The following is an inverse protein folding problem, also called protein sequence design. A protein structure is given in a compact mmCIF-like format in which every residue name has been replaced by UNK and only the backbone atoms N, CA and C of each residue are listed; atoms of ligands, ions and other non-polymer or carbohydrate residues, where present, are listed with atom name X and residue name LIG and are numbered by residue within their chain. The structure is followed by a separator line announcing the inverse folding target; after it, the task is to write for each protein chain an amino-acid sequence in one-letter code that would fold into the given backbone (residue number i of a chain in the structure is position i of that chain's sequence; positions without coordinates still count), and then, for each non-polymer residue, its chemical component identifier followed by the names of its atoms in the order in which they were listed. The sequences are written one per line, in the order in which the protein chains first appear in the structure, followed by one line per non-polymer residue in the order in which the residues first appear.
data_IF_293289095443
#
_entry.id   IF_293289095443
#
_cell.length_a   1.000
_cell.length_b   1.000
_cell.length_c   1.000
_cell.angle_alpha   90.00
_cell.angle_beta   90.00
_cell.angle_gamma   90.00
#
_symmetry.space_group_name_H-M   'P 1'
#
loop_
_entity.id
_entity.type
_entity.pdbx_description
1 polymer ?
#
# COMPACT_ATOMS: atom_id res chain seq x y z
N UNK A 1 24.50 -17.80 17.60
CA UNK A 1 23.90 -18.81 16.63
C UNK A 1 24.53 -20.12 16.62
N UNK A 2 25.63 -20.24 15.87
CA UNK A 2 26.85 -21.53 16.03
C UNK A 2 26.98 -22.20 17.30
N UNK A 3 27.51 -21.07 18.50
CA UNK A 3 27.49 -21.62 19.85
C UNK A 3 26.32 -22.05 20.90
N UNK A 4 24.89 -22.19 20.35
CA UNK A 4 23.50 -22.54 20.52
C UNK A 4 23.65 -24.00 20.00
N UNK A 5 23.78 -24.49 18.55
CA UNK A 5 23.74 -25.47 17.76
C UNK A 5 24.63 -26.38 18.08
N UNK A 6 26.13 -25.77 18.79
CA UNK A 6 27.32 -26.83 18.85
C UNK A 6 27.31 -27.84 19.94
N UNK A 7 26.39 -27.95 20.64
CA UNK A 7 25.92 -28.37 22.23
C UNK A 7 25.17 -29.80 21.60
N UNK A 8 24.41 -29.23 20.57
CA UNK A 8 23.14 -30.32 19.83
C UNK A 8 23.92 -30.79 18.48
N UNK A 9 25.15 -31.16 18.28
CA UNK A 9 25.70 -31.70 17.33
C UNK A 9 24.86 -31.39 16.09
N UNK A 10 24.71 -30.06 15.86
CA UNK A 10 23.59 -29.62 14.65
C UNK A 10 24.34 -28.45 13.90
N UNK A 11 25.94 -27.99 13.56
CA UNK A 11 26.51 -27.02 13.07
C UNK A 11 26.18 -27.52 11.61
N UNK A 12 24.92 -28.17 10.74
CA UNK A 12 25.23 -28.35 9.23
C UNK A 12 24.43 -26.78 8.60
N UNK A 13 25.02 -26.53 7.68
CA UNK A 13 25.03 -25.48 6.51
C UNK A 13 23.23 -24.99 6.81
N UNK A 14 22.26 -25.99 6.72
CA UNK A 14 20.97 -26.14 6.65
C UNK A 14 20.36 -25.81 7.85
N UNK A 15 21.03 -26.60 9.19
CA UNK A 15 20.57 -26.08 10.62
C UNK A 15 21.04 -24.61 10.86
N UNK A 16 21.89 -23.81 10.44
CA UNK A 16 22.42 -22.63 10.55
C UNK A 16 21.41 -21.89 9.73
N UNK A 17 20.84 -22.16 8.43
CA UNK A 17 20.21 -21.11 7.94
C UNK A 17 18.41 -21.24 8.69
N UNK A 18 18.00 -22.19 8.83
CA UNK A 18 16.60 -22.47 9.92
C UNK A 18 16.57 -21.90 10.64
N UNK A 19 17.63 -21.68 11.77
CA UNK A 19 17.38 -20.73 12.84
C UNK A 19 18.11 -19.77 12.69
N UNK A 20 18.09 -19.06 11.60
CA UNK A 20 18.49 -17.48 10.97
C UNK A 20 16.80 -16.65 11.61
N UNK A 21 16.62 -15.49 12.26
CA UNK A 21 15.71 -15.28 12.41
C UNK A 21 15.54 -14.25 11.10
N UNK A 22 13.66 -13.72 11.06
CA UNK A 22 13.69 -12.74 9.89
C UNK A 22 13.87 -11.67 9.69
N UNK A 23 14.41 -11.11 11.11
CA UNK A 23 15.55 -10.21 11.40
C UNK A 23 16.94 -10.21 10.95
N UNK A 24 17.72 -11.10 10.66
CA UNK A 24 18.80 -11.69 10.03
C UNK A 24 18.93 -10.95 8.67
N UNK A 25 17.63 -11.46 7.71
CA UNK A 25 17.16 -11.52 6.95
C UNK A 25 16.82 -10.57 5.95
N UNK A 26 16.72 -9.90 7.17
CA UNK A 26 16.10 -8.06 6.63
C UNK A 26 17.14 -7.18 6.69
N UNK A 27 18.07 -7.23 7.96
CA UNK A 27 19.30 -6.74 8.20
C UNK A 27 20.59 -6.96 6.83
N UNK A 28 20.20 -8.53 6.46
CA UNK A 28 21.39 -8.74 5.25
C UNK A 28 21.05 -7.53 4.24
N UNK A 29 19.76 -7.47 3.67
CA UNK A 29 19.91 -6.50 3.19
C UNK A 29 20.30 -4.85 2.88
N UNK A 30 20.77 -4.83 4.14
CA UNK A 30 20.78 -2.95 4.77
C UNK A 30 21.87 -2.43 4.13
N UNK A 31 22.13 -1.10 3.77
CA UNK A 31 23.20 -0.15 3.52
C UNK A 31 24.53 -1.34 3.31
N UNK A 32 24.65 -1.40 4.64
CA UNK A 32 26.15 -2.23 4.69
C UNK A 32 26.38 -3.62 4.03
N UNK A 33 25.49 -3.98 3.40
CA UNK A 33 26.03 -5.39 2.58
C UNK A 33 25.49 -4.78 0.78
N UNK A 34 25.90 -3.41 0.46
CA UNK A 34 25.96 -2.84 -0.78
C UNK A 34 26.65 -3.86 -1.51
N UNK A 35 28.11 -3.79 -1.22
CA UNK A 35 28.68 -4.92 -2.42
C UNK A 35 28.39 -6.34 -2.28
N UNK A 36 27.92 -6.95 -0.88
CA UNK A 36 27.41 -7.86 -1.45
C UNK A 36 26.12 -8.41 -2.16
N UNK A 37 25.18 -7.42 -2.10
CA UNK A 37 24.74 -7.10 -3.00
C UNK A 37 24.52 -7.11 -4.42
N UNK A 38 25.52 -6.14 -5.04
CA UNK A 38 26.07 -6.22 -6.44
C UNK A 38 26.58 -7.26 -6.96
N UNK A 39 27.62 -8.31 -5.76
CA UNK A 39 28.45 -9.30 -6.00
C UNK A 39 27.44 -10.21 -6.59
N UNK A 40 26.46 -10.90 -5.52
CA UNK A 40 25.56 -11.97 -5.60
C UNK A 40 24.03 -11.98 -4.84
N UNK A 41 23.62 -10.99 -4.10
CA UNK A 41 22.88 -11.10 -3.31
C UNK A 41 21.30 -10.63 -4.36
N UNK A 42 21.64 -9.84 -5.28
CA UNK A 42 20.75 -9.80 -6.38
C UNK A 42 20.00 -10.88 -7.03
N UNK A 43 20.95 -11.91 -7.44
CA UNK A 43 20.64 -12.81 -7.95
C UNK A 43 19.47 -14.33 -7.25
N UNK A 44 19.11 -13.50 -5.70
CA UNK A 44 18.06 -14.38 -4.97
C UNK A 44 16.67 -13.55 -5.63
N UNK A 45 16.74 -12.47 -5.88
CA UNK A 45 15.83 -12.02 -6.26
C UNK A 45 15.40 -11.30 -7.79
N UNK A 46 16.06 -12.82 -9.07
CA UNK A 46 16.00 -12.23 -9.89
C UNK A 46 14.64 -11.53 -10.74
N UNK A 47 13.28 -12.04 -10.25
CA UNK A 47 12.08 -10.67 -10.81
C UNK A 47 11.96 -9.69 -9.99
N UNK A 48 12.73 -9.16 -9.16
CA UNK A 48 12.89 -7.67 -8.90
C UNK A 48 12.82 -6.86 -9.60
N UNK A 49 13.00 -5.58 -9.43
CA UNK A 49 13.49 -4.35 -10.11
C UNK A 49 15.08 -4.05 -10.13
N UNK A 50 15.96 -4.93 -9.27
CA UNK A 50 17.55 -5.50 -9.00
C UNK A 50 17.81 -4.27 -8.52
N UNK A 51 17.18 -3.25 -8.27
CA UNK A 51 17.49 -2.32 -7.12
C UNK A 51 17.53 -2.96 -5.70
N UNK A 52 18.41 -2.97 -4.81
CA UNK A 52 18.45 -3.47 -3.06
C UNK A 52 17.54 -2.59 -2.33
N UNK A 53 17.30 -1.03 -2.29
CA UNK A 53 16.79 -0.53 -1.50
C UNK A 53 14.93 -0.80 -1.68
N UNK A 54 14.57 -0.97 -2.97
CA UNK A 54 13.60 -1.75 -2.82
C UNK A 54 13.06 -3.38 -2.46
N UNK A 55 14.01 -4.22 -2.55
CA UNK A 55 13.68 -5.53 -2.00
C UNK A 55 13.85 -5.31 -0.75
N UNK A 56 15.02 -4.57 -0.17
CA UNK A 56 15.29 -4.08 1.26
C UNK A 56 13.56 -3.21 1.93
N UNK A 57 12.89 -2.90 1.34
CA UNK A 57 11.77 -2.32 1.70
C UNK A 57 10.87 -3.21 1.92
N UNK A 58 10.86 -3.80 0.56
CA UNK A 58 9.46 -5.24 0.86
C UNK A 58 9.57 -6.44 1.97
N UNK A 59 10.95 -6.19 2.34
CA UNK A 59 10.97 -7.26 3.13
C UNK A 59 11.02 -6.57 4.51
N UNK A 60 11.10 -5.51 4.68
CA UNK A 60 10.85 -4.60 5.80
C UNK A 60 9.89 -4.49 6.26
N UNK A 61 8.91 -4.36 5.34
CA UNK A 61 7.40 -4.20 5.46
C UNK A 61 6.53 -5.58 6.11
N UNK A 62 6.92 -6.65 5.42
CA UNK A 62 6.19 -7.85 5.35
C UNK A 62 7.30 -8.31 7.15
N UNK A 63 8.29 -7.69 7.28
CA UNK A 63 8.90 -8.25 8.89
C UNK A 63 8.08 -7.20 9.76
N UNK A 64 7.45 -6.01 9.47
CA UNK A 64 6.81 -5.56 10.38
C UNK A 64 5.49 -5.52 10.61
N UNK A 65 5.07 -5.98 9.31
CA UNK A 65 3.52 -6.84 9.45
C UNK A 65 3.82 -8.12 10.53
N UNK A 66 4.47 -9.04 9.83
CA UNK A 66 4.84 -10.34 10.59
C UNK A 66 5.15 -10.36 12.47
N UNK A 67 5.60 -9.02 12.86
CA UNK A 67 6.02 -8.90 14.27
C UNK A 67 4.98 -8.38 14.90
N UNK A 68 3.92 -7.30 13.67
CA UNK A 68 2.96 -7.03 14.61
C UNK A 68 1.91 -8.27 15.36
N UNK A 69 1.51 -9.19 14.25
CA UNK A 69 0.82 -10.36 14.04
C UNK A 69 1.69 -10.95 15.51
N UNK A 70 2.98 -11.15 15.71
CA UNK A 70 3.56 -12.05 16.71
C UNK A 70 3.46 -11.11 18.30
N UNK A 71 3.49 -10.00 17.77
CA UNK A 71 3.00 -9.04 19.42
C UNK A 71 1.58 -8.97 19.57
N UNK A 72 0.53 -10.12 18.69
CA UNK A 72 -0.74 -9.69 19.21
C UNK A 72 -1.60 -8.32 19.01
N UNK A 73 -0.34 -7.51 18.62
CA UNK A 73 -0.78 -5.89 17.84
C UNK A 73 -2.25 -6.70 16.92
N UNK A 74 -3.41 -5.16 17.66
CA UNK A 74 -4.92 -4.74 17.02
C UNK A 74 -4.76 -4.90 15.50
N UNK A 75 -5.05 -5.60 15.02
CA UNK A 75 -5.32 -5.86 13.37
C UNK A 75 -6.82 -4.95 12.54
N UNK A 76 -7.33 -4.36 13.59
CA UNK A 76 -8.36 -3.85 13.38
C UNK A 76 -8.32 -2.54 12.01
N UNK A 77 -7.31 -1.98 12.25
CA UNK A 77 -7.12 -0.96 11.49
C UNK A 77 -6.18 -1.34 10.46
N UNK A 78 -6.14 -2.26 10.03
CA UNK A 78 -5.26 -3.00 8.65
C UNK A 78 -5.51 -3.51 7.85
N UNK A 79 -5.32 -3.31 6.42
CA UNK A 79 -5.58 -3.71 5.23
C UNK A 79 -5.30 -5.13 5.25
N UNK A 80 -5.51 -6.21 5.38
CA UNK A 80 -4.98 -7.53 5.15
C UNK A 80 -5.15 -8.01 4.14
N UNK A 81 -6.32 -7.97 3.70
CA UNK A 81 -5.91 -8.22 2.17
C UNK A 81 -4.48 -7.28 1.16
N UNK A 82 -4.27 -6.08 1.63
CA UNK A 82 -2.82 -5.02 1.17
C UNK A 82 -1.66 -6.12 1.76
N UNK A 83 -1.48 -6.11 3.14
CA UNK A 83 -0.25 -6.95 3.67
C UNK A 83 0.11 -8.11 2.96
N UNK A 84 -0.90 -9.29 3.00
CA UNK A 84 -1.32 -10.24 2.04
C UNK A 84 -0.17 -10.23 0.57
N UNK A 85 -1.21 -9.42 -0.34
CA UNK A 85 -0.40 -8.99 -1.54
C UNK A 85 0.76 -8.68 -1.43
N UNK A 86 1.28 -7.60 -0.81
CA UNK A 86 2.97 -7.33 -0.47
C UNK A 86 3.70 -8.77 0.34
N UNK A 87 3.01 -9.46 0.63
CA UNK A 87 4.21 -11.13 1.09
C UNK A 87 4.12 -11.83 -0.34
N UNK A 88 3.17 -11.82 -1.21
CA UNK A 88 3.24 -12.58 -2.28
C UNK A 88 3.78 -12.11 -3.41
N UNK A 89 3.86 -10.44 -3.40
CA UNK A 89 4.67 -9.64 -4.43
C UNK A 89 6.11 -9.96 -4.02
N UNK A 90 6.69 -9.64 -2.83
CA UNK A 90 8.02 -9.99 -2.24
C UNK A 90 8.42 -11.83 -2.67
N UNK A 91 7.52 -12.72 -2.18
CA UNK A 91 7.21 -14.00 -2.60
C UNK A 91 8.05 -14.23 -4.33
N UNK A 92 7.17 -13.43 -4.93
CA UNK A 92 7.49 -13.54 -6.50
C UNK A 92 8.79 -12.71 -7.13
N UNK A 93 9.25 -11.94 -6.35
CA UNK A 93 10.49 -11.12 -6.85
C UNK A 93 11.75 -12.89 -6.35
N UNK A 94 11.78 -13.47 -5.70
CA UNK A 94 12.31 -14.75 -5.82
C UNK A 94 11.91 -15.37 -6.62
N UNK A 95 10.98 -16.36 -6.99
CA UNK A 95 9.88 -17.12 -7.45
C UNK A 95 8.63 -16.35 -7.92
N UNK A 96 8.04 -16.77 -8.90
CA UNK A 96 7.25 -16.86 -9.29
C UNK A 96 6.08 -17.86 -9.02
N UNK A 97 6.43 -19.11 -9.43
CA UNK A 97 5.49 -20.46 -9.20
C UNK A 97 5.60 -20.07 -7.61
N UNK A 98 6.42 -20.08 -7.29
CA UNK A 98 6.53 -20.48 -5.67
C UNK A 98 5.39 -19.46 -4.97
N UNK A 99 5.24 -17.84 -5.53
CA UNK A 99 4.60 -17.17 -5.16
C UNK A 99 3.14 -17.70 -5.30
N UNK A 100 3.10 -18.24 -6.83
CA UNK A 100 1.53 -18.77 -6.90
C UNK A 100 1.13 -19.78 -6.30
N UNK A 101 1.65 -20.95 -5.55
CA UNK A 101 1.85 -21.85 -4.67
C UNK A 101 1.36 -21.17 -3.11
N UNK A 102 2.03 -20.09 -2.82
CA UNK A 102 1.71 -19.64 -1.75
C UNK A 102 -0.15 -19.21 -1.53
N UNK A 103 -0.09 -18.45 -2.70
CA UNK A 103 -1.27 -18.09 -2.75
C UNK A 103 -2.51 -19.18 -2.60
N UNK A 104 -2.30 -20.67 -3.37
CA UNK A 104 -2.90 -21.49 -3.49
C UNK A 104 -3.44 -22.21 -2.53
N UNK A 105 -2.16 -22.28 -1.28
CA UNK A 105 -2.25 -22.66 0.10
C UNK A 105 -2.57 -22.08 1.29
N UNK A 106 -3.18 -20.41 1.14
CA UNK A 106 -3.38 -19.63 1.50
C UNK A 106 -4.97 -19.48 2.08
N UNK A 107 -5.51 -20.03 3.12
CA UNK A 107 -7.08 -20.24 3.34
C UNK A 107 -7.40 -18.77 4.06
N UNK A 108 -6.21 -17.94 4.44
CA UNK A 108 -6.79 -16.92 5.12
C UNK A 108 -7.75 -15.65 4.64
N UNK A 109 -8.08 -15.74 3.41
CA UNK A 109 -8.60 -14.82 2.39
C UNK A 109 -10.49 -15.66 3.45
N UNK A 110 -10.61 -16.55 3.45
CA UNK A 110 -11.59 -17.51 3.39
C UNK A 110 -12.16 -17.17 4.89
N UNK A 111 -11.41 -17.00 5.87
CA UNK A 111 -11.08 -17.14 7.37
C UNK A 111 -11.75 -15.31 7.11
N UNK A 112 -11.06 -14.53 6.99
CA UNK A 112 -11.01 -12.99 6.20
C UNK A 112 -12.44 -12.23 5.97
N UNK A 113 -13.53 -13.21 4.91
CA UNK A 113 -14.09 -13.14 4.39
C UNK A 113 -15.46 -13.27 5.59
N UNK A 114 -14.96 -14.05 6.37
CA UNK A 114 -16.07 -14.08 7.43
C UNK A 114 -16.17 -13.28 8.93
N UNK A 115 -15.29 -12.36 8.32
CA UNK A 115 -15.39 -11.24 9.24
C UNK A 115 -16.53 -10.26 9.55
N UNK A 116 -17.36 -9.70 10.38
CA UNK A 116 -18.36 -8.72 10.50
C UNK A 116 -17.80 -7.59 9.37
N UNK A 117 -19.00 -7.33 8.90
CA UNK A 117 -18.72 -6.48 8.05
C UNK A 117 -18.78 -5.19 8.20
N UNK A 118 -17.77 -4.51 8.36
CA UNK A 118 -17.49 -2.58 8.23
C UNK A 118 -18.12 -2.05 7.18
N UNK A 119 -18.95 -1.17 7.89
CA UNK A 119 -20.02 -0.36 7.34
C UNK A 119 -19.38 0.77 6.40
N UNK A 120 -18.36 1.29 7.13
CA UNK A 120 -17.20 2.32 6.72
C UNK A 120 -16.27 1.77 5.65
N UNK A 121 -16.97 2.05 4.38
CA UNK A 121 -16.66 1.04 3.36
C UNK A 121 -15.21 2.31 3.00
N UNK A 122 -15.46 3.62 3.10
CA UNK A 122 -15.35 4.70 2.23
C UNK A 122 -14.08 5.62 3.29
N UNK A 123 -12.73 6.11 2.54
CA UNK A 123 -12.37 6.80 3.28
C UNK A 123 -12.04 8.24 2.51
N UNK A 124 -12.61 9.24 3.39
CA UNK A 124 -12.26 10.69 3.52
C UNK A 124 -11.04 11.16 3.75
N UNK A 125 -10.06 11.96 2.17
CA UNK A 125 -8.82 12.15 2.75
C UNK A 125 -8.42 13.25 2.80
N UNK A 126 -7.87 14.32 3.51
CA UNK A 126 -7.70 15.72 3.16
C UNK A 126 -6.63 15.65 1.75
N UNK A 127 -7.19 16.61 0.94
CA UNK A 127 -7.19 16.47 -0.42
C UNK A 127 -6.90 17.82 -1.75
N UNK A 128 -6.36 18.99 -0.78
CA UNK A 128 -5.62 19.81 -0.93
C UNK A 128 -4.75 20.15 -2.18
N UNK A 129 -4.22 19.58 -2.12
CA UNK A 129 -3.31 19.33 -3.47
C UNK A 129 -3.86 17.38 -4.11
N UNK A 130 -4.08 16.45 -3.63
CA UNK A 130 -4.88 15.53 -4.40
C UNK A 130 -5.95 15.26 -4.99
N UNK A 131 -6.57 16.25 -4.95
CA UNK A 131 -7.89 16.70 -5.61
C UNK A 131 -7.56 17.10 -7.03
N UNK A 132 -6.80 18.26 -7.29
CA UNK A 132 -6.78 17.95 -9.15
C UNK A 132 -5.87 17.09 -9.40
N UNK A 133 -4.79 16.28 -8.83
CA UNK A 133 -4.07 15.30 -9.54
C UNK A 133 -5.48 13.55 -9.82
N UNK A 134 -6.40 13.82 -8.29
CA UNK A 134 -7.39 12.77 -8.83
C UNK A 134 -8.55 13.57 -10.50
N UNK A 135 -8.94 14.86 -10.30
CA UNK A 135 -9.56 15.26 -11.52
C UNK A 135 -8.59 15.08 -12.76
N UNK A 136 -6.84 15.11 -13.30
CA UNK A 136 -6.20 15.28 -14.08
C UNK A 136 -6.04 13.33 -14.70
N UNK A 137 -6.14 12.99 -13.54
CA UNK A 137 -5.43 11.14 -13.79
C UNK A 137 -6.30 9.80 -12.83
N UNK A 138 -7.23 10.18 -12.09
CA UNK A 138 -8.67 9.41 -11.56
C UNK A 138 -7.03 8.61 -10.46
N UNK A 139 -6.18 9.61 -10.04
CA UNK A 139 -5.13 8.34 -9.00
C UNK A 139 -5.36 9.54 -7.35
N UNK A 140 -4.84 8.77 -6.54
CA UNK A 140 -4.84 9.57 -5.24
C UNK A 140 -3.21 8.88 -4.70
N UNK A 141 -2.61 9.82 -4.57
CA UNK A 141 -1.13 9.84 -4.40
C UNK A 141 -0.68 10.14 -2.68
N UNK A 142 -0.04 9.45 -2.00
CA UNK A 142 0.30 10.17 -0.40
C UNK A 142 2.17 9.08 -0.16
N UNK A 143 2.19 9.48 0.75
CA UNK A 143 3.30 9.34 1.64
C UNK A 143 3.42 7.88 1.72
N UNK A 144 4.66 7.26 1.18
CA UNK A 144 4.99 5.67 1.26
C UNK A 144 4.51 5.17 2.80
N UNK A 145 4.17 3.79 2.89
CA UNK A 145 3.82 3.20 4.32
C UNK A 145 2.51 3.81 5.21
N UNK A 146 1.85 4.97 4.56
CA UNK A 146 0.36 5.55 4.89
C UNK A 146 -0.53 3.96 5.18
N UNK A 147 -1.20 4.32 6.29
CA UNK A 147 -1.69 2.84 6.99
C UNK A 147 -3.49 3.48 6.15
N UNK A 148 -3.73 2.29 5.73
CA UNK A 148 -5.37 2.41 5.83
C UNK A 148 -6.10 1.29 6.31
N UNK A 149 -7.32 1.18 6.44
CA UNK A 149 -8.48 -0.09 6.71
C UNK A 149 -8.47 -0.18 5.61
N UNK A 150 -9.24 -1.75 5.63
CA UNK A 150 -9.92 -2.08 4.24
C UNK A 150 -11.01 -1.20 4.12
N UNK A 151 -10.81 -0.55 2.57
CA UNK A 151 -11.10 0.78 1.67
C UNK A 151 -11.81 -0.07 0.75
N UNK A 152 -13.07 0.01 0.03
CA UNK A 152 -13.70 -0.51 -1.35
C UNK A 152 -13.50 1.33 -2.42
N UNK A 153 -13.71 2.40 -1.34
CA UNK A 153 -13.81 3.92 -2.08
C UNK A 153 -13.20 4.91 -1.75
N UNK A 154 -12.88 5.87 -2.17
CA UNK A 154 -12.13 7.10 -1.22
C UNK A 154 -13.25 8.23 -1.60
N UNK A 155 -13.53 9.44 -0.90
CA UNK A 155 -13.62 10.80 -0.77
C UNK A 155 -12.68 12.08 -0.61
N UNK A 156 -12.75 12.77 -0.96
CA UNK A 156 -11.56 14.41 -1.30
C UNK A 156 -12.52 15.30 -0.28
N UNK A 157 -11.44 15.70 0.58
CA UNK A 157 -11.78 16.63 1.00
C UNK A 157 -10.97 17.69 1.29
N UNK A 158 -11.50 18.88 0.61
CA UNK A 158 -10.90 19.93 -0.17
C UNK A 158 -11.71 21.26 0.17
N UNK A 159 -10.92 22.55 0.08
CA UNK A 159 -11.76 23.81 0.14
C UNK A 159 -13.07 23.60 1.24
N UNK A 160 -13.23 23.00 2.27
CA UNK A 160 -13.86 22.75 3.27
C UNK A 160 -15.25 22.42 2.85
N UNK A 161 -15.33 21.57 1.89
CA UNK A 161 -16.20 20.36 1.63
C UNK A 161 -15.39 18.90 1.50
N UNK A 162 -16.63 18.26 1.38
CA UNK A 162 -16.44 16.83 0.80
C UNK A 162 -16.49 17.03 -0.53
N UNK A 163 -16.21 16.83 -1.86
CA UNK A 163 -16.60 16.87 -2.90
C UNK A 163 -17.36 15.83 -3.53
N UNK A 164 -17.53 16.16 -4.74
CA UNK A 164 -18.88 15.14 -5.38
C UNK A 164 -18.62 13.81 -5.63
N UNK A 165 -17.26 13.41 -6.01
CA UNK A 165 -16.93 11.98 -6.59
C UNK A 165 -16.24 11.40 -5.33
N UNK A 166 -17.21 9.94 -5.72
CA UNK A 166 -16.77 9.25 -4.04
C UNK A 166 -16.30 7.66 -5.60
N UNK A 167 -15.31 7.65 -5.72
CA UNK A 167 -14.88 6.93 -7.03
C UNK A 167 -14.73 5.43 -6.42
N UNK A 168 -14.18 4.25 -6.20
CA UNK A 168 -14.09 3.31 -6.40
C UNK A 168 -12.58 2.82 -6.25
N UNK A 169 -11.73 2.10 -5.78
CA UNK A 169 -10.70 1.91 -5.30
C UNK A 169 -9.97 0.88 -6.68
N UNK A 170 -9.55 0.78 -7.59
CA UNK A 170 -9.24 -0.59 -8.62
C UNK A 170 -8.03 -0.55 -8.26
N UNK A 171 -7.18 0.09 -8.11
CA UNK A 171 -5.40 -0.62 -7.60
C UNK A 171 -5.32 0.24 -6.56
N UNK A 172 -3.91 -0.67 -5.71
CA UNK A 172 -3.45 0.40 -4.69
C UNK A 172 -1.92 -0.40 -4.27
N UNK A 173 -1.07 0.25 -4.79
CA UNK A 173 0.34 -0.22 -4.74
C UNK A 173 1.40 1.34 -3.88
N UNK A 174 1.93 0.57 -3.11
CA UNK A 174 2.88 1.33 -2.18
C UNK A 174 4.35 1.31 -2.59
N UNK A 175 5.26 1.95 -2.00
CA UNK A 175 6.91 2.12 -2.17
C UNK A 175 7.07 2.63 -3.93
N UNK A 176 5.96 2.88 -4.44
CA UNK A 176 6.53 3.13 -6.37
C UNK A 176 7.46 4.44 -6.26
N UNK A 177 8.59 4.60 -6.69
CA UNK A 177 9.63 5.46 -7.21
C UNK A 177 8.91 6.59 -8.05
N UNK A 178 9.01 8.01 -7.23
CA UNK A 178 8.78 9.23 -7.98
C UNK A 178 10.10 9.27 -8.90
N UNK A 179 10.07 9.02 -9.83
CA UNK A 179 11.58 9.71 -10.84
C UNK A 179 10.97 8.73 -12.06
N UNK A 180 11.31 9.56 -13.65
CA UNK A 180 11.44 9.37 -14.95
C UNK A 180 11.59 8.30 -15.06
N UNK A 181 12.62 7.60 -14.93
CA UNK A 181 13.45 6.49 -14.99
C UNK A 181 12.28 5.43 -14.45
N UNK A 182 11.72 5.61 -13.33
CA UNK A 182 10.72 4.46 -12.80
C UNK A 182 9.59 4.52 -13.77
N UNK A 183 8.58 5.84 -14.03
CA UNK A 183 7.90 5.98 -15.26
C UNK A 183 7.95 5.31 -16.25
N UNK A 184 9.27 5.15 -17.12
CA UNK A 184 9.76 4.72 -18.33
C UNK A 184 9.48 3.39 -17.77
N UNK A 185 10.36 2.68 -16.81
CA UNK A 185 10.07 1.48 -16.51
C UNK A 185 9.05 0.53 -16.33
N UNK A 186 7.62 1.37 -15.81
CA UNK A 186 6.28 0.75 -16.04
C UNK A 186 5.85 0.72 -17.20
N UNK A 187 5.77 2.26 -17.58
CA UNK A 187 5.41 1.96 -19.40
C UNK A 187 5.21 1.02 -20.16
N UNK A 188 6.93 0.36 -20.12
CA UNK A 188 7.22 -0.76 -20.62
C UNK A 188 6.92 -2.13 -19.96
N UNK A 189 6.03 -1.86 -19.10
CA UNK A 189 5.49 -3.31 -18.59
C UNK A 189 4.31 -3.75 -18.76
N UNK A 190 4.19 -5.08 -18.86
CA UNK A 190 2.87 -5.78 -19.57
C UNK A 190 1.87 -5.77 -18.11
N UNK A 191 1.75 -5.14 -17.34
CA UNK A 191 0.80 -5.13 -16.38
C UNK A 191 0.11 -3.75 -16.55
N UNK A 192 -1.12 -3.42 -16.78
CA UNK A 192 -2.05 -2.35 -17.13
C UNK A 192 -1.68 -1.22 -16.06
N UNK A 193 -2.04 -2.05 -14.69
CA UNK A 193 -2.02 -1.43 -13.52
C UNK A 193 -0.19 -0.66 -13.17
N UNK A 194 0.90 -0.77 -13.87
CA UNK A 194 1.98 -0.41 -14.02
C UNK A 194 1.43 1.12 -15.14
N UNK A 195 1.39 0.65 -16.20
CA UNK A 195 0.97 1.12 -17.01
C UNK A 195 0.36 2.32 -17.13
N UNK A 196 -0.50 2.55 -16.08
CA UNK A 196 -1.25 3.95 -15.36
C UNK A 196 -0.96 4.19 -14.23
N UNK A 197 -0.17 3.79 -13.47
CA UNK A 197 0.73 4.33 -12.82
C UNK A 197 2.20 5.43 -13.02
N UNK A 198 2.38 4.85 -14.03
CA UNK A 198 3.68 5.67 -15.25
C UNK A 198 3.10 6.84 -15.31
N UNK A 199 1.43 7.12 -15.97
CA UNK A 199 0.99 7.99 -16.81
C UNK A 199 0.58 9.34 -15.68
N UNK A 200 0.45 8.47 -14.03
CA UNK A 200 0.36 9.27 -12.68
C UNK A 200 1.37 10.06 -12.32
N UNK A 201 2.21 9.03 -12.46
CA UNK A 201 3.93 10.03 -12.36
C UNK A 201 3.85 11.00 -13.24
N UNK A 202 4.19 11.45 -15.01
CA UNK A 202 4.57 11.90 -15.32
C UNK A 202 3.25 12.69 -15.80
N UNK A 203 1.69 12.88 -15.21
CA UNK A 203 1.16 13.95 -14.90
C UNK A 203 1.38 14.76 -13.63
N UNK A 204 1.85 13.97 -12.88
CA UNK A 204 2.33 15.07 -10.96
C UNK A 204 2.46 16.51 -11.46
N UNK A 205 2.59 17.41 -10.95
CA UNK A 205 3.06 18.52 -10.88
C UNK A 205 4.38 18.52 -9.67
N UNK A 206 5.36 19.75 -9.51
CA UNK A 206 5.67 19.88 -8.81
C UNK A 206 5.77 19.62 -6.98
N UNK A 207 4.15 19.33 -6.72
CA UNK A 207 3.94 19.31 -5.48
C UNK A 207 4.58 17.67 -5.11
N UNK A 208 4.49 16.98 -6.34
CA UNK A 208 5.53 15.22 -6.26
C UNK A 208 6.83 14.90 -6.43
N UNK A 209 7.72 15.83 -5.61
CA UNK A 209 9.08 15.32 -5.65
C UNK A 209 9.97 14.12 -5.66
N UNK A 210 11.12 14.14 -5.88
CA UNK A 210 11.84 12.58 -5.54
C UNK A 210 11.58 12.09 -4.31
N UNK A 211 10.89 10.71 -4.44
CA UNK A 211 10.70 10.36 -3.21
C UNK A 211 9.74 8.96 -3.56
N UNK A 212 9.19 8.33 -3.16
CA UNK A 212 8.66 7.18 -2.55
C UNK A 212 7.14 7.13 -2.13
N UNK A 213 6.08 6.97 -2.88
CA UNK A 213 5.04 7.24 -2.91
C UNK A 213 4.17 5.86 -2.83
N UNK A 214 3.34 6.36 -2.20
CA UNK A 214 1.41 5.18 -2.63
C UNK A 214 1.02 5.77 -3.40
N UNK A 215 0.07 4.89 -4.10
CA UNK A 215 -0.59 5.18 -5.48
C UNK A 215 -2.12 4.25 -5.32
N UNK A 216 -3.19 5.40 -5.30
CA UNK A 216 -4.42 4.34 -5.80
C UNK A 216 -5.09 4.83 -7.25
N UNK A 217 -4.80 3.86 -7.69
CA UNK A 217 -5.97 4.18 -8.97
C UNK A 217 -7.14 4.13 -8.50
N UNK A 218 -8.20 5.08 -9.28
CA UNK A 218 -9.07 5.25 -8.86
C UNK A 218 -10.22 4.67 -10.10
N UNK A 219 -11.85 5.02 -10.11
CA UNK A 219 -12.53 5.02 -11.05
C UNK A 219 -12.95 6.79 -11.20
N UNK A 220 -12.91 6.96 -12.65
CA UNK A 220 -13.38 8.58 -13.00
C UNK A 220 -14.88 8.29 -13.35
N UNK A 221 -15.29 9.17 -13.71
CA UNK A 221 -17.05 9.40 -14.22
C UNK A 221 -17.09 8.75 -15.31
N UNK A 222 -17.91 8.23 -15.65
CA UNK A 222 -18.89 7.29 -16.67
C UNK A 222 -18.40 5.49 -16.05
N UNK A 223 -17.35 5.32 -15.05
CA UNK A 223 -16.82 4.09 -15.13
C UNK A 223 -18.50 3.55 -13.57
N UNK A 224 -18.98 2.02 -14.20
CA UNK A 224 -20.25 1.66 -13.73
C UNK A 224 -19.53 1.45 -11.94
N UNK A 225 -18.74 1.57 -11.30
CA UNK A 225 -18.43 1.55 -10.15
C UNK A 225 -17.79 3.12 -9.20
N UNK A 226 -18.08 4.44 -10.31
CA UNK A 226 -17.88 5.37 -9.75
C UNK A 226 -18.88 5.87 -9.21
N UNK A 227 -18.80 6.51 -8.21
CA UNK A 227 -20.41 6.82 -7.49
C UNK A 227 -20.39 8.68 -7.60
N UNK A 228 -21.08 9.71 -7.17
CA UNK A 228 -21.20 10.92 -7.57
C UNK A 228 -22.40 11.27 -6.20
N UNK A 229 -21.94 12.24 -5.51
CA UNK A 229 -22.71 12.78 -4.61
C UNK A 229 -23.87 13.32 -4.94
N UNK A 230 -25.08 14.02 -4.34
CA UNK A 230 -25.52 15.04 -5.00
C UNK A 230 -25.51 16.59 -4.83
N UNK A 231 -24.77 16.63 -3.89
CA UNK A 231 -24.24 17.92 -3.53
C UNK A 231 -22.97 17.77 -3.26
N UNK A 232 -22.05 18.88 -3.20
CA UNK A 232 -20.55 18.55 -2.17
C UNK A 232 -21.58 19.10 -0.43
N UNK A 233 -20.73 18.36 0.26
CA UNK A 233 -21.04 18.21 1.39
C UNK A 233 -19.84 19.41 2.49
N UNK A 234 -20.47 20.77 2.57
CA UNK A 234 -20.01 21.67 3.06
C UNK A 234 -19.47 21.62 4.47
N UNK A 235 -18.49 21.88 5.04
CA UNK A 235 -18.07 21.97 6.70
C UNK A 235 -17.97 23.54 6.71
N UNK A 236 -18.75 23.22 7.42
CA UNK A 236 -19.43 24.95 8.80
C UNK A 236 -18.47 24.99 9.85
N UNK A 237 -17.76 24.27 10.46
CA UNK A 237 -16.63 24.68 11.80
C UNK A 237 -15.85 25.22 11.30
N UNK A 238 -15.93 26.54 12.33
CA UNK A 238 -14.98 27.66 12.20
C UNK A 238 -13.67 27.21 13.34
N UNK A 239 -12.67 27.19 13.49
CA UNK A 239 -11.67 27.25 14.31
C UNK A 239 -10.61 26.92 13.66
N UNK A 240 -9.57 27.12 15.47
CA UNK A 240 -8.17 26.31 14.59
C UNK A 240 -8.23 24.64 14.69
N UNK A 241 -8.04 23.86 13.82
CA UNK A 241 -8.14 22.77 14.02
C UNK A 241 -9.90 22.33 13.66
N UNK A 242 -11.09 22.91 13.48
CA UNK A 242 -12.08 22.38 12.96
C UNK A 242 -12.04 21.08 12.18
N UNK A 243 -11.44 21.55 10.97
CA UNK A 243 -11.47 20.59 10.09
C UNK A 243 -11.96 19.64 10.03
N UNK A 244 -12.72 19.03 9.12
CA UNK A 244 -13.26 17.81 8.99
C UNK A 244 -12.57 16.24 9.13
N UNK A 245 -11.37 16.21 8.17
CA UNK A 245 -10.53 15.36 7.77
C UNK A 245 -9.30 16.15 8.39
N UNK A 246 -8.40 15.97 9.23
CA UNK A 246 -7.01 16.50 8.97
C UNK A 246 -5.97 15.01 8.54
N UNK A 247 -6.61 14.17 8.60
CA UNK A 247 -5.41 13.26 7.82
C UNK A 247 -6.38 12.19 7.03
N UNK A 248 -7.53 11.35 7.36
CA UNK A 248 -7.99 10.39 6.75
C UNK A 248 -9.59 10.40 7.54
N UNK A 249 -10.24 10.09 7.33
CA UNK A 249 -11.53 9.63 8.26
C UNK A 249 -12.24 8.71 7.58
N UNK A 250 -13.29 7.65 8.17
CA UNK A 250 -14.17 6.29 7.59
C UNK A 250 -14.97 6.55 7.94
N UNK A 251 -16.05 6.44 6.72
CA UNK A 251 -17.73 6.36 7.05
C UNK A 251 -18.31 5.58 5.72
N UNK A 252 -19.37 5.60 5.83
CA UNK A 252 -20.50 4.61 4.73
C UNK A 252 -20.11 5.59 3.51
N UNK A 253 -20.27 4.53 2.43
CA UNK A 253 -21.20 5.59 0.80
C UNK A 253 -22.28 5.98 1.19
N UNK A 254 -23.22 4.89 2.21
CA UNK A 254 -24.35 5.59 2.34
C UNK A 254 -24.66 6.65 3.21
N UNK A 255 -24.03 7.17 4.23
CA UNK A 255 -24.03 8.26 4.61
C UNK A 255 -23.33 9.32 4.03
N UNK A 256 -22.36 9.12 3.13
CA UNK A 256 -22.59 9.93 2.14
C UNK A 256 -23.49 10.80 1.56
N UNK A 257 -24.03 9.95 0.66
CA UNK A 257 -25.08 9.85 -0.23
C UNK A 257 -26.52 10.16 0.75
N UNK A 258 -26.80 10.36 1.76
CA UNK A 258 -27.55 11.02 2.50
C UNK A 258 -27.31 12.38 3.65
N UNK A 259 -26.37 12.72 3.81
CA UNK A 259 -26.18 13.62 4.18
C UNK A 259 -26.06 15.11 3.44
N UNK A 260 -26.26 16.22 4.13
CA UNK A 260 -26.34 17.44 3.55
C UNK A 260 -25.05 17.93 3.79
N UNK A 261 -24.66 17.83 4.98
CA UNK A 261 -23.25 18.48 5.61
C UNK A 261 -22.36 17.97 6.14
N UNK A 262 -20.95 17.96 5.99
CA UNK A 262 -20.26 17.32 6.74
C UNK A 262 -20.57 17.43 8.60
N UNK A 263 -21.62 18.16 9.36
CA UNK A 263 -21.54 17.73 10.64
C UNK A 263 -23.19 16.21 10.73
N UNK A 264 -23.53 15.83 9.51
CA UNK A 264 -24.07 14.47 9.52
C UNK A 264 -23.67 13.61 9.19
N UNK A 265 -21.77 13.34 9.91
CA UNK A 265 -20.87 12.46 9.24
C UNK A 265 -19.61 12.13 10.52
#
# INVERSE_FOLDING_TARGET
MRERLRPQRKETRHQIIAGLSFGFWSGLLGPKYEELWRDCLHRAFPNSSGKRKQVAVAVERVRKFRNRLAHHDSTINVDIPFELRQIFDLAAYIDADAARWLKRCSGLMTVYAQRPVTIDDTVVVAAKHAWPLYESCAAYVCQSGRAFRPIERMAFYADREVKLDVPAVLHRRDNVEWSSEEASRLSASDDRFDRKIAKVIEASDATWTDGRYQVFLLTGPGHPDHRQLRAALTHQGTGRGSAFVKRQRYVSLHSLENAMTTADL
#
